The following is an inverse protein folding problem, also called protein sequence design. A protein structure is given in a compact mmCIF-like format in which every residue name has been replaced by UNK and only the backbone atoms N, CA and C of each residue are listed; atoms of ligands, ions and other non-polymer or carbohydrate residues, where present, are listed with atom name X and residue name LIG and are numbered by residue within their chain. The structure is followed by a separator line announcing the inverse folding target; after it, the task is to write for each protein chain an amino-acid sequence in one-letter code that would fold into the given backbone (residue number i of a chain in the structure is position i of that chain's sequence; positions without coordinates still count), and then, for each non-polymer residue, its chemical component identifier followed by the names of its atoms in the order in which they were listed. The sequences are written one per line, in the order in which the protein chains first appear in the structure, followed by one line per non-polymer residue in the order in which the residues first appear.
data_IF_036762943076
#
_entry.id   IF_036762943076
#
_cell.length_a   1.000
_cell.length_b   1.000
_cell.length_c   1.000
_cell.angle_alpha   90.00
_cell.angle_beta   90.00
_cell.angle_gamma   90.00
#
_symmetry.space_group_name_H-M   'P 1'
#
loop_
_entity.id
_entity.type
_entity.pdbx_description
1 polymer ?
#
# COMPACT_ATOMS: atom_id res chain seq x y z
N UNK A 1 -14.87 28.87 -31.43
CA UNK A 1 -14.69 29.26 -30.05
C UNK A 1 -15.64 29.44 -28.93
N UNK A 2 -15.60 29.34 -28.00
CA UNK A 2 -15.51 27.48 -27.63
C UNK A 2 -16.55 27.52 -26.09
N UNK A 3 -16.83 25.74 -26.25
CA UNK A 3 -16.94 24.99 -24.82
C UNK A 3 -16.00 23.86 -24.43
N UNK A 4 -14.93 24.09 -24.32
CA UNK A 4 -13.91 23.45 -23.64
C UNK A 4 -14.57 22.97 -22.27
N UNK A 5 -15.43 22.11 -22.07
CA UNK A 5 -15.54 20.85 -20.97
C UNK A 5 -14.54 20.87 -20.42
N UNK A 6 -14.05 21.55 -19.20
CA UNK A 6 -12.95 20.89 -18.48
C UNK A 6 -13.75 19.64 -17.99
N UNK A 7 -12.53 18.44 -17.60
CA UNK A 7 -13.36 17.94 -16.17
C UNK A 7 -12.84 18.55 -14.80
N UNK A 8 -13.52 19.03 -14.08
CA UNK A 8 -13.54 18.80 -12.95
C UNK A 8 -12.46 18.15 -11.78
N UNK A 9 -11.62 17.73 -11.99
CA UNK A 9 -10.38 16.88 -11.11
C UNK A 9 -9.43 17.38 -10.95
N UNK A 10 -9.64 18.75 -10.36
CA UNK A 10 -8.33 19.44 -10.00
C UNK A 10 -7.68 18.87 -8.79
N UNK A 11 -6.52 17.87 -8.72
CA UNK A 11 -5.71 17.30 -7.66
C UNK A 11 -4.72 18.43 -7.25
N UNK A 12 -5.43 19.18 -5.83
CA UNK A 12 -4.45 19.73 -5.25
C UNK A 12 -2.89 19.02 -4.40
N UNK A 13 -2.25 20.39 -4.54
CA UNK A 13 -0.37 19.45 -3.84
C UNK A 13 -0.50 19.00 -2.52
N UNK A 14 -1.16 18.21 -1.94
CA UNK A 14 -1.42 17.63 -0.63
C UNK A 14 -1.25 16.14 -0.71
N UNK A 15 -0.51 15.38 0.05
CA UNK A 15 0.18 13.76 0.20
C UNK A 15 -1.05 12.95 0.95
N UNK A 16 -2.04 12.90 -0.14
CA UNK A 16 -3.45 12.11 0.29
C UNK A 16 -2.91 11.12 0.77
N UNK A 17 -2.71 10.50 1.44
CA UNK A 17 -2.65 9.29 1.88
C UNK A 17 -3.84 8.37 1.64
N UNK A 18 -4.27 7.34 1.06
CA UNK A 18 -5.15 6.71 0.58
C UNK A 18 -5.30 5.51 1.93
N UNK A 19 -6.10 5.19 2.74
CA UNK A 19 -6.22 3.93 3.96
C UNK A 19 -6.98 3.39 3.87
N UNK A 20 -7.37 1.52 4.03
CA UNK A 20 -8.16 0.88 4.39
C UNK A 20 -7.92 -0.04 5.62
N UNK A 21 -8.61 0.47 7.16
CA UNK A 21 -8.37 -0.44 7.98
C UNK A 21 -9.03 -1.60 8.35
N UNK A 22 -8.73 -2.66 8.89
CA UNK A 22 -9.14 -3.92 9.06
C UNK A 22 -9.88 -4.79 7.91
N UNK A 23 -8.55 -4.78 7.11
CA UNK A 23 -9.62 -5.22 5.65
C UNK A 23 -9.74 -6.94 6.01
N UNK A 24 -8.82 -7.34 6.67
CA UNK A 24 -8.52 -8.68 6.71
C UNK A 24 -8.65 -9.14 8.00
N UNK A 25 -9.08 -9.86 9.39
CA UNK A 25 -9.05 -10.40 10.11
C UNK A 25 -9.16 -11.95 10.33
N UNK A 26 -8.29 -12.64 10.51
CA UNK A 26 -7.81 -14.01 10.52
C UNK A 26 -6.93 -14.36 11.73
N UNK A 27 -8.00 -15.03 12.86
CA UNK A 27 -7.04 -15.90 14.19
C UNK A 27 -6.26 -14.50 15.13
N UNK A 28 -7.01 -13.62 14.87
CA UNK A 28 -6.29 -12.52 15.56
C UNK A 28 -5.24 -11.54 14.81
N UNK A 29 -4.79 -11.66 13.97
CA UNK A 29 -3.89 -10.98 12.93
C UNK A 29 -5.04 -9.87 12.39
N UNK A 30 -5.46 -8.62 12.13
CA UNK A 30 -5.35 -7.75 11.66
C UNK A 30 -4.52 -6.93 10.55
N UNK A 31 -5.59 -6.81 9.23
CA UNK A 31 -4.19 -6.33 8.41
C UNK A 31 -5.19 -4.92 7.70
N UNK A 32 -4.32 -4.16 7.77
CA UNK A 32 -4.82 -2.75 6.96
C UNK A 32 -3.65 -2.47 5.77
N UNK A 33 -4.46 -1.62 4.50
CA UNK A 33 -3.73 -1.42 3.46
C UNK A 33 -3.79 0.03 3.31
N UNK A 34 -2.79 0.94 2.76
CA UNK A 34 -2.46 2.53 2.88
C UNK A 34 -1.83 2.38 1.49
N UNK A 35 -1.80 3.58 0.76
CA UNK A 35 -1.15 4.25 -0.30
C UNK A 35 -1.32 5.40 -0.62
N UNK A 36 -0.54 6.21 -1.79
CA UNK A 36 -0.36 7.06 -2.09
C UNK A 36 0.95 7.62 -3.31
N UNK A 37 0.78 8.34 -3.97
CA UNK A 37 1.79 9.59 -4.52
C UNK A 37 3.01 9.00 -4.63
N UNK A 38 4.17 8.56 -5.24
CA UNK A 38 5.39 8.66 -4.59
C UNK A 38 6.25 7.63 -6.14
N UNK A 39 6.84 9.34 -6.47
CA UNK A 39 7.98 8.75 -7.38
C UNK A 39 9.37 8.79 -7.32
N UNK A 40 10.00 8.35 -6.07
CA UNK A 40 11.67 8.15 -5.54
C UNK A 40 11.13 7.52 -4.40
N UNK A 41 12.46 6.79 -3.81
CA UNK A 41 12.96 5.70 -2.97
C UNK A 41 12.60 7.05 -1.73
N UNK A 42 13.24 8.42 -1.95
CA UNK A 42 12.92 9.20 -0.80
C UNK A 42 11.13 9.93 -0.39
N UNK A 43 10.54 9.75 -1.28
CA UNK A 43 8.89 9.97 -1.38
C UNK A 43 8.78 8.72 -0.78
N UNK A 44 9.04 7.89 -1.02
CA UNK A 44 8.51 6.41 -0.17
C UNK A 44 9.05 6.49 1.31
N UNK A 45 10.70 6.57 1.74
CA UNK A 45 10.57 6.75 3.56
C UNK A 45 9.69 7.76 3.59
N UNK A 46 9.33 8.97 3.18
CA UNK A 46 8.48 9.98 3.58
C UNK A 46 7.29 9.78 3.83
N UNK A 47 6.61 8.90 2.79
CA UNK A 47 5.14 8.27 3.14
C UNK A 47 5.41 7.55 4.56
N UNK A 48 6.37 6.51 4.47
CA UNK A 48 6.66 5.68 5.50
C UNK A 48 6.63 5.73 7.11
N UNK A 49 7.33 7.70 7.04
CA UNK A 49 7.52 8.07 7.95
C UNK A 49 5.96 8.94 8.70
N UNK A 50 5.50 9.37 7.20
CA UNK A 50 4.26 9.98 7.84
C UNK A 50 2.94 8.93 8.69
N UNK A 51 2.98 7.68 7.53
CA UNK A 51 1.86 6.32 8.02
C UNK A 51 2.72 6.44 9.34
N UNK A 52 3.61 6.46 9.95
CA UNK A 52 4.14 5.88 11.03
C UNK A 52 4.17 7.46 12.65
N UNK A 53 3.11 8.41 12.20
CA UNK A 53 2.81 9.45 12.84
C UNK A 53 1.08 8.86 13.31
N UNK A 54 1.00 7.94 13.08
CA UNK A 54 -0.66 7.25 14.02
C UNK A 54 0.51 6.40 14.81
N UNK A 55 0.76 6.19 15.61
CA UNK A 55 0.70 5.20 16.89
C UNK A 55 0.33 3.85 16.63
N UNK A 56 -0.47 3.65 15.97
CA UNK A 56 -1.38 2.52 15.70
C UNK A 56 -0.26 1.47 14.27
N UNK A 57 0.10 2.38 13.82
CA UNK A 57 0.92 1.98 12.73
C UNK A 57 2.81 1.65 12.95
N UNK A 58 3.11 2.55 13.90
CA UNK A 58 4.12 2.72 14.10
C UNK A 58 4.65 1.22 15.18
N UNK A 59 3.77 0.98 15.84
CA UNK A 59 3.71 -0.13 16.99
C UNK A 59 2.79 -1.32 15.87
N UNK A 60 2.47 -1.40 14.77
CA UNK A 60 2.30 -2.67 13.92
C UNK A 60 3.52 -3.72 13.60
N UNK A 61 3.11 -4.94 13.68
CA UNK A 61 4.09 -6.00 13.45
C UNK A 61 5.05 -5.86 12.27
N UNK A 62 4.09 -5.85 11.12
CA UNK A 62 4.97 -5.31 9.69
C UNK A 62 4.27 -4.04 8.80
N UNK A 63 4.86 -3.14 8.35
CA UNK A 63 4.80 -2.65 7.23
C UNK A 63 5.15 -2.60 6.44
N UNK A 64 5.04 -3.98 5.59
CA UNK A 64 5.53 -4.50 4.28
C UNK A 64 4.87 -3.21 3.07
N UNK A 65 5.76 -3.11 2.08
CA UNK A 65 5.29 -2.52 1.17
C UNK A 65 6.12 -2.40 -0.31
N UNK A 66 5.81 -1.93 -0.98
CA UNK A 66 6.42 -1.74 -2.89
C UNK A 66 5.60 -0.61 -3.17
N UNK A 67 6.39 -0.16 -4.40
CA UNK A 67 6.38 0.54 -5.76
C UNK A 67 6.97 0.25 -6.56
N UNK A 68 6.41 0.41 -7.88
CA UNK A 68 6.56 0.28 -9.12
C UNK A 68 6.99 2.08 -9.73
N UNK A 69 7.99 2.39 -9.86
CA UNK A 69 8.21 3.78 -9.98
C UNK A 69 7.81 4.03 -11.84
N UNK A 70 7.62 5.31 -12.31
CA UNK A 70 7.84 5.28 -13.93
C UNK A 70 8.46 4.93 -14.34
N UNK A 71 9.70 4.66 -14.31
CA UNK A 71 10.67 4.11 -15.43
C UNK A 71 10.86 2.96 -15.42
N UNK A 72 9.43 1.96 -14.08
CA UNK A 72 9.86 0.87 -15.02
C UNK A 72 10.58 -0.18 -13.58
N UNK A 73 11.59 0.72 -12.17
CA UNK A 73 12.11 0.47 -11.39
C UNK A 73 10.89 -0.21 -10.32
N UNK A 74 11.37 -1.12 -9.99
CA UNK A 74 10.63 -2.03 -8.49
C UNK A 74 11.55 -1.68 -7.59
N UNK A 75 10.73 -0.59 -6.27
CA UNK A 75 11.31 -0.75 -4.73
C UNK A 75 9.83 -1.64 -4.32
N UNK A 76 10.81 -2.17 -3.18
CA UNK A 76 10.13 -2.89 -1.94
C UNK A 76 10.79 -3.16 -0.67
N UNK A 77 10.11 -3.41 0.40
CA UNK A 77 10.33 -3.80 1.82
C UNK A 77 9.17 -4.28 2.43
N UNK A 78 9.80 -5.70 2.88
CA UNK A 78 9.26 -6.94 3.93
C UNK A 78 8.88 -6.33 5.29
N UNK A 79 9.86 -5.73 6.26
CA UNK A 79 9.33 -5.04 7.38
C UNK A 79 9.49 -6.09 7.99
N UNK A 80 10.29 -7.32 8.03
CA UNK A 80 10.76 -8.54 8.92
C UNK A 80 9.19 -9.74 8.17
N UNK A 81 8.43 -9.17 7.45
CA UNK A 81 7.55 -10.24 7.02
C UNK A 81 7.95 -10.89 5.58
N UNK A 82 8.98 -11.68 5.82
CA UNK A 82 9.74 -12.56 4.65
C UNK A 82 8.96 -12.81 3.74
N UNK A 83 9.58 -12.07 1.97
CA UNK A 83 8.84 -12.07 1.03
C UNK A 83 7.34 -11.42 0.51
N UNK A 84 6.66 -11.14 0.88
CA UNK A 84 5.31 -10.07 1.71
C UNK A 84 5.35 -8.91 0.64
N UNK A 85 6.51 -7.57 0.48
CA UNK A 85 7.23 -7.09 -0.51
C UNK A 85 7.10 -7.78 -2.04
N UNK A 86 7.91 -8.77 -2.22
CA UNK A 86 7.60 -9.13 -3.85
C UNK A 86 6.40 -9.61 -3.88
N UNK A 87 4.93 -10.08 -3.48
CA UNK A 87 3.68 -10.00 -3.18
C UNK A 87 3.02 -8.85 -3.66
N UNK A 88 3.39 -7.82 -3.15
CA UNK A 88 2.67 -6.75 -3.25
C UNK A 88 3.44 -5.70 -4.59
N UNK A 89 4.41 -5.84 -4.78
CA UNK A 89 5.21 -5.50 -6.08
C UNK A 89 4.25 -6.70 -7.54
N UNK A 90 4.68 -7.50 -7.15
CA UNK A 90 3.67 -8.66 -8.37
C UNK A 90 2.21 -7.86 -8.87
N UNK A 91 1.52 -7.41 -7.75
CA UNK A 91 0.62 -7.62 -8.07
C UNK A 91 0.23 -5.56 -8.76
N UNK A 92 1.51 -5.05 -8.14
CA UNK A 92 1.27 -3.66 -8.90
C UNK A 92 1.76 -3.81 -10.46
N UNK A 93 2.74 -3.97 -10.68
CA UNK A 93 3.36 -4.81 -12.11
C UNK A 93 2.17 -5.09 -13.20
N UNK A 94 1.21 -6.57 -12.57
CA UNK A 94 0.23 -6.49 -13.21
C UNK A 94 -1.36 -5.52 -13.23
N UNK A 95 -1.33 -4.31 -12.18
CA UNK A 95 -2.11 -3.47 -12.51
C UNK A 95 -1.80 -1.94 -13.42
N UNK A 96 -0.51 -2.58 -13.36
CA UNK A 96 0.45 -1.36 -14.00
C UNK A 96 0.53 0.29 -13.27
N UNK A 97 0.31 -0.34 -11.71
CA UNK A 97 0.24 0.69 -11.01
C UNK A 97 1.15 1.24 -10.76
N UNK A 98 1.92 2.62 -11.13
CA UNK A 98 3.02 3.25 -11.04
C UNK A 98 3.38 4.50 -10.72
N UNK A 99 4.39 4.84 -10.13
CA UNK A 99 4.82 5.86 -9.11
C UNK A 99 3.79 6.36 -8.25
N UNK A 100 3.14 5.15 -7.26
CA UNK A 100 1.91 4.74 -6.41
C UNK A 100 2.68 3.40 -5.33
N UNK A 101 2.70 4.17 -4.26
CA UNK A 101 3.53 3.16 -3.20
C UNK A 101 2.16 2.50 -2.16
N UNK A 102 2.17 1.44 -2.33
CA UNK A 102 1.29 0.29 -1.49
C UNK A 102 1.63 -0.13 -0.27
N UNK A 103 1.44 0.29 0.95
CA UNK A 103 1.83 -0.36 2.27
C UNK A 103 0.69 -1.48 3.02
N UNK A 104 1.06 -2.64 3.10
CA UNK A 104 0.16 -3.90 3.38
C UNK A 104 0.80 -3.61 5.11
N UNK A 105 0.00 -3.16 6.15
CA UNK A 105 0.03 -3.30 7.77
C UNK A 105 -0.66 -4.42 8.16
N UNK A 106 0.49 -4.50 8.98
CA UNK A 106 0.32 -6.55 9.87
C UNK A 106 0.19 -6.28 11.50
N UNK A 107 -0.73 -6.25 12.18
CA UNK A 107 -0.85 -6.53 13.20
C UNK A 107 -0.98 -8.34 13.91
N UNK A 108 0.16 -8.89 14.23
CA UNK A 108 0.00 -10.47 14.43
C UNK A 108 -0.73 -10.62 15.81
N UNK A 109 -1.48 -11.40 15.91
CA UNK A 109 -2.31 -11.94 16.64
C UNK A 109 -1.86 -12.93 17.54
N UNK A 110 -0.72 -13.62 17.50
CA UNK A 110 -0.13 -14.71 18.54
C UNK A 110 -0.30 -15.93 17.77
N UNK A 111 -0.81 -16.27 16.86
CA UNK A 111 -1.03 -17.57 16.08
C UNK A 111 -0.53 -17.34 14.32
N UNK A 112 0.68 -18.54 14.33
CA UNK A 112 0.98 -18.53 12.97
C UNK A 112 -0.20 -18.77 11.99
N UNK A 113 -0.18 -18.00 10.52
CA UNK A 113 -0.93 -18.01 9.37
C UNK A 113 -0.07 -18.98 8.73
N UNK A 114 0.76 -19.10 8.80
CA UNK A 114 1.76 -20.01 7.61
C UNK A 114 1.63 -19.43 6.36
N UNK A 115 1.17 -19.97 5.27
CA UNK A 115 1.26 -19.40 4.16
C UNK A 115 0.03 -18.26 3.44
N UNK A 116 -0.99 -18.16 4.59
CA UNK A 116 -2.26 -17.64 4.45
C UNK A 116 -2.02 -16.13 4.47
N UNK A 117 -1.00 -15.81 5.27
CA UNK A 117 -0.68 -14.34 5.25
C UNK A 117 -0.16 -14.08 4.28
N UNK A 118 0.44 -14.38 3.45
CA UNK A 118 0.71 -13.98 1.68
C UNK A 118 -0.43 -13.92 0.93
N UNK A 119 -1.85 -14.61 1.16
CA UNK A 119 -2.98 -14.58 0.73
C UNK A 119 -3.98 -13.14 1.20
N UNK A 120 -3.95 -12.61 2.88
CA UNK A 120 -3.99 -11.93 3.27
C UNK A 120 -3.47 -10.47 2.87
N UNK A 121 -2.38 -10.77 2.38
CA UNK A 121 -1.48 -9.19 1.85
C UNK A 121 -1.85 -9.15 0.04
N UNK A 122 -2.29 -10.15 -0.65
CA UNK A 122 -3.15 -10.02 -1.34
C UNK A 122 -4.73 -9.87 -1.70
N UNK A 123 -5.20 -9.76 -0.69
CA UNK A 123 -6.71 -9.66 -0.46
C UNK A 123 -6.41 -8.12 -0.11
N UNK A 124 -5.93 -7.29 0.90
CA UNK A 124 -5.69 -6.23 1.09
C UNK A 124 -4.91 -5.25 -0.35
N UNK A 125 -4.27 -5.78 -0.94
CA UNK A 125 -4.08 -5.05 -2.17
C UNK A 125 -4.87 -4.99 -3.12
N UNK A 126 -5.23 -6.10 -2.94
CA UNK A 126 -6.60 -6.23 -4.32
C UNK A 126 -8.09 -4.99 -3.42
N UNK A 127 -8.08 -5.11 -2.71
CA UNK A 127 -9.15 -4.05 -2.20
C UNK A 127 -8.53 -2.88 -2.27
N UNK A 128 -7.53 -2.51 -2.37
CA UNK A 128 -6.96 -1.33 -2.44
C UNK A 128 -7.24 -0.60 -3.91
N UNK A 129 -6.71 -1.68 -4.85
CA UNK A 129 -7.00 -1.25 -6.45
C UNK A 129 -8.51 -1.25 -6.48
N UNK A 130 -9.16 -2.30 -5.94
CA UNK A 130 -10.72 -2.24 -6.26
C UNK A 130 -11.20 -1.05 -6.10
N UNK A 131 -10.91 -0.40 -4.44
CA UNK A 131 -11.56 0.98 -3.94
C UNK A 131 -10.79 2.61 -5.03
N UNK A 132 -9.78 1.89 -5.44
CA UNK A 132 -9.53 3.05 -6.38
C UNK A 132 -10.07 2.74 -7.50
N UNK A 133 -10.62 1.72 -8.13
CA UNK A 133 -11.49 1.78 -9.75
C UNK A 133 -10.12 1.52 -10.61
N UNK A 134 -9.36 0.67 -9.81
CA UNK A 134 -7.83 0.13 -10.99
C UNK A 134 -8.50 -1.71 -11.11
#
# INVERSE_FOLDING_TARGET
MPSGSKPCGGWLPGCDMRQLKGVVNDRGSNYAVSGGATQSREAVDEFLKALKKDKKFARATHNTWAVLLGDGTPLKGDDGEAGAGQVILRMLERADLRDHVVVVTRWYGGKKLGGDRFRHVQDCVRAYLDEMAI
#
